data_IF_493583759887
#
_entry.id   IF_493583759887
#
_cell.length_a   1.000
_cell.length_b   1.000
_cell.length_c   1.000
_cell.angle_alpha   90.00
_cell.angle_beta   90.00
_cell.angle_gamma   90.00
#
_symmetry.space_group_name_H-M   'P 1'
#
loop_
_entity.id
_entity.type
_entity.pdbx_description
1 polymer ?
#
# COMPACT_ATOMS: atom_id res chain seq x y z
N UNK A 1 19.16 -22.64 5.61
CA UNK A 1 19.11 -21.66 6.07
C UNK A 1 18.25 -20.87 7.01
N UNK A 2 18.73 -20.77 8.48
CA UNK A 2 17.53 -20.23 9.37
C UNK A 2 16.98 -19.40 9.02
N UNK A 3 15.60 -19.48 8.88
CA UNK A 3 14.60 -18.34 8.14
C UNK A 3 14.33 -17.57 9.75
N UNK A 4 15.23 -15.93 9.73
CA UNK A 4 15.06 -14.79 10.36
C UNK A 4 13.78 -14.39 10.21
N UNK A 5 13.51 -13.81 11.39
CA UNK A 5 11.72 -13.62 11.41
C UNK A 5 12.22 -11.85 11.05
N UNK A 6 11.66 -11.40 10.35
CA UNK A 6 11.55 -9.44 10.07
C UNK A 6 10.54 -9.10 10.76
N UNK A 7 10.97 -8.19 11.58
CA UNK A 7 10.53 -7.29 12.98
C UNK A 7 10.52 -6.07 12.25
N UNK A 8 8.93 -5.32 12.02
CA UNK A 8 8.22 -4.24 11.41
C UNK A 8 8.04 -3.14 12.85
N UNK A 9 9.05 -1.74 13.33
CA UNK A 9 8.16 -1.14 13.91
C UNK A 9 7.96 0.15 13.24
N UNK A 10 6.56 0.68 14.16
CA UNK A 10 6.30 1.71 13.55
C UNK A 10 6.18 2.89 13.91
N UNK A 11 6.08 4.16 14.41
CA UNK A 11 5.92 4.81 15.47
C UNK A 11 3.97 5.10 14.86
N UNK A 12 3.28 4.70 16.01
CA UNK A 12 1.96 5.24 16.26
C UNK A 12 1.06 6.19 16.96
N UNK A 13 1.90 7.03 17.00
CA UNK A 13 1.58 8.49 17.84
C UNK A 13 0.78 9.61 17.45
N UNK A 14 0.82 9.21 16.16
CA UNK A 14 0.24 10.52 14.75
C UNK A 14 -1.35 10.10 14.46
N UNK A 15 -1.07 8.45 14.66
CA UNK A 15 -2.35 7.69 13.94
C UNK A 15 -3.26 7.57 14.77
N UNK A 16 -4.43 7.19 13.86
CA UNK A 16 -5.92 6.53 14.71
C UNK A 16 -6.01 5.61 14.45
N UNK A 17 -7.05 4.72 15.34
CA UNK A 17 -7.23 3.09 14.85
C UNK A 17 -7.32 2.71 13.64
N UNK A 18 -8.05 3.47 12.91
CA UNK A 18 -8.34 3.51 11.48
C UNK A 18 -7.35 2.88 10.31
N UNK A 19 -5.87 4.11 10.87
CA UNK A 19 -4.78 4.04 9.85
C UNK A 19 -4.00 3.03 10.56
N UNK A 20 -4.04 2.71 11.60
CA UNK A 20 -2.93 1.61 12.38
C UNK A 20 -3.56 0.30 11.99
N UNK A 21 -5.35 -0.07 11.63
CA UNK A 21 -5.61 -1.21 11.16
C UNK A 21 -5.49 -1.17 9.45
N UNK A 22 -5.38 -0.24 8.87
CA UNK A 22 -5.15 -0.63 7.20
C UNK A 22 -3.57 -1.08 7.17
N UNK A 23 -2.84 -0.02 7.80
CA UNK A 23 -1.41 -0.52 7.65
C UNK A 23 -1.31 -2.02 8.35
N UNK A 24 -1.49 -2.47 9.62
CA UNK A 24 -1.46 -4.00 9.75
C UNK A 24 -2.44 -5.05 8.31
N UNK A 25 -3.20 -4.40 8.03
CA UNK A 25 -4.09 -5.01 6.55
C UNK A 25 -2.94 -5.26 5.25
N UNK A 26 -2.46 -4.30 5.37
CA UNK A 26 -1.53 -3.66 4.10
C UNK A 26 -0.45 -5.46 4.32
N UNK A 27 0.34 -5.04 5.33
CA UNK A 27 1.36 -5.75 5.47
C UNK A 27 0.92 -7.15 5.65
N UNK A 28 0.17 -7.79 6.21
CA UNK A 28 -0.65 -8.78 5.98
C UNK A 28 -0.83 -9.55 4.91
N UNK A 29 -1.64 -8.47 3.96
CA UNK A 29 -1.95 -8.79 2.55
C UNK A 29 -0.73 -9.32 1.74
N UNK A 30 0.44 -7.85 1.74
CA UNK A 30 1.76 -8.05 1.08
C UNK A 30 2.36 -9.08 1.23
N UNK A 31 1.90 -10.10 2.91
CA UNK A 31 2.95 -11.13 3.42
C UNK A 31 2.53 -12.25 2.36
N UNK A 32 1.05 -12.06 2.11
CA UNK A 32 0.06 -13.35 1.66
C UNK A 32 0.58 -13.52 0.37
N UNK A 33 0.27 -11.96 -0.30
CA UNK A 33 0.94 -12.45 -2.38
C UNK A 33 1.80 -12.87 -2.21
N UNK A 34 3.10 -12.67 -1.21
CA UNK A 34 4.57 -13.30 -1.28
C UNK A 34 4.77 -14.77 -1.12
N UNK A 35 4.32 -15.19 -0.60
CA UNK A 35 3.52 -16.77 -0.24
C UNK A 35 2.40 -17.25 -0.44
N UNK A 36 1.71 -16.95 -1.58
CA UNK A 36 0.45 -17.50 -2.26
C UNK A 36 0.66 -18.50 -3.71
N UNK A 37 0.30 -19.28 -3.65
CA UNK A 37 1.23 -20.53 -4.88
C UNK A 37 -0.32 -20.24 -5.96
N UNK A 38 -1.41 -20.07 -5.83
CA UNK A 38 -2.49 -20.00 -6.18
C UNK A 38 -3.08 -18.94 -7.10
N UNK A 39 -2.64 -19.05 -8.62
CA UNK A 39 -2.44 -17.85 -9.47
C UNK A 39 -3.84 -17.04 -9.56
N UNK A 40 -5.12 -17.60 -8.84
CA UNK A 40 -6.30 -16.66 -8.54
C UNK A 40 -6.71 -16.07 -7.83
N UNK A 41 -5.49 -16.48 -6.29
CA UNK A 41 -5.45 -15.75 -5.42
C UNK A 41 -4.48 -14.54 -5.48
N UNK A 42 -3.33 -14.75 -5.88
CA UNK A 42 -2.78 -13.91 -5.91
C UNK A 42 -3.02 -12.66 -6.85
N UNK A 43 -3.53 -12.92 -8.08
CA UNK A 43 -4.44 -11.74 -8.47
C UNK A 43 -5.56 -10.87 -7.33
N UNK A 44 -6.35 -11.52 -7.03
CA UNK A 44 -7.45 -11.47 -5.69
C UNK A 44 -6.67 -10.30 -4.81
N UNK A 45 -5.79 -11.16 -3.95
CA UNK A 45 -5.10 -10.45 -2.55
C UNK A 45 -4.11 -9.42 -3.77
N UNK A 46 -3.85 -9.21 -4.52
CA UNK A 46 -2.77 -7.85 -5.12
C UNK A 46 -3.61 -6.55 -5.29
N UNK A 47 -4.98 -7.05 -6.01
CA UNK A 47 -5.97 -6.23 -5.96
C UNK A 47 -6.79 -5.66 -4.69
N UNK A 48 -6.52 -6.11 -3.74
CA UNK A 48 -7.14 -6.10 -2.49
C UNK A 48 -6.20 -5.33 -2.06
N UNK A 49 -4.93 -5.65 -1.87
CA UNK A 49 -3.47 -4.81 -1.28
C UNK A 49 -3.58 -3.30 -1.90
N UNK A 50 -3.61 -3.00 -3.37
CA UNK A 50 -3.69 -1.80 -4.04
C UNK A 50 -4.82 -1.06 -3.14
N UNK A 51 -6.33 -1.28 -3.08
CA UNK A 51 -7.33 -1.04 -2.54
C UNK A 51 -6.70 -0.53 -1.26
N UNK A 52 -6.36 -0.91 -0.38
CA UNK A 52 -6.02 -1.13 0.86
C UNK A 52 -5.00 0.15 0.88
N UNK A 53 -3.84 0.02 0.11
CA UNK A 53 -3.10 1.43 -0.20
C UNK A 53 -3.64 2.42 -0.60
N UNK A 54 -4.44 2.31 -1.62
CA UNK A 54 -5.79 3.64 -1.78
C UNK A 54 -6.08 4.04 -0.49
N UNK A 55 -6.64 3.67 0.28
CA UNK A 55 -7.43 3.99 1.58
C UNK A 55 -6.85 4.55 2.53
N UNK A 56 -5.39 3.86 2.72
CA UNK A 56 -4.33 4.49 3.88
C UNK A 56 -3.83 5.64 2.82
N UNK A 57 -3.80 5.85 1.42
CA UNK A 57 -3.04 7.84 0.69
C UNK A 57 -4.75 8.44 1.26
N UNK A 58 -5.78 7.99 0.89
CA UNK A 58 -6.87 8.65 1.44
C UNK A 58 -7.13 9.32 2.75
N UNK A 59 -7.20 8.52 3.86
CA UNK A 59 -7.00 8.74 4.94
C UNK A 59 -6.24 9.62 5.55
N UNK A 60 -4.96 10.02 4.93
CA UNK A 60 -3.23 10.16 5.45
C UNK A 60 -3.75 11.17 6.05
N UNK A 61 -2.96 11.82 7.05
CA UNK A 61 -2.77 13.11 8.16
C UNK A 61 -2.84 14.37 7.29
N UNK A 62 -2.25 14.41 5.85
CA UNK A 62 -2.64 15.42 5.29
C UNK A 62 -4.08 15.97 4.11
N UNK A 63 -4.59 14.91 4.43
CA UNK A 63 -5.81 14.98 4.15
C UNK A 63 -6.98 15.11 5.25
N UNK A 64 -6.89 15.67 6.05
CA UNK A 64 -8.22 15.67 7.22
C UNK A 64 -9.11 17.06 7.10
N UNK A 65 -9.96 17.02 7.23
CA UNK A 65 -11.32 17.79 6.88
C UNK A 65 -10.57 19.29 8.08
N UNK A 66 -10.36 20.60 7.35
CA UNK A 66 -9.65 21.45 7.51
C UNK A 66 -8.53 21.46 7.27
N UNK A 67 -7.94 20.48 6.37
CA UNK A 67 -6.42 21.22 5.61
C UNK A 67 -6.68 22.11 4.70
N UNK A 68 -5.72 22.76 4.31
CA UNK A 68 -5.89 23.76 3.05
C UNK A 68 -5.43 22.80 1.93
N UNK A 69 -5.86 21.30 2.02
CA UNK A 69 -5.50 20.42 1.00
C UNK A 69 -6.71 19.69 1.00
N UNK A 70 -7.29 19.40 -0.12
CA UNK A 70 -8.14 18.13 -0.68
C UNK A 70 -7.55 17.50 -1.26
N UNK A 71 -6.35 17.27 -1.82
CA UNK A 71 -5.49 16.43 -2.34
C UNK A 71 -5.88 14.61 -2.72
N UNK A 72 -6.33 14.30 -1.85
CA UNK A 72 -6.72 13.14 -1.88
C UNK A 72 -6.80 11.99 -2.82
N UNK A 73 -8.20 12.65 -3.55
CA UNK A 73 -8.62 12.11 -4.76
C UNK A 73 -7.53 12.07 -5.84
N UNK A 74 -6.85 13.58 -5.85
CA UNK A 74 -5.58 13.74 -7.15
C UNK A 74 -4.66 13.49 -6.90
N UNK A 75 -3.81 13.06 -5.37
CA UNK A 75 -3.07 12.09 -5.34
C UNK A 75 -3.20 10.36 -5.62
N UNK A 76 -4.37 10.29 -5.53
CA UNK A 76 -4.42 8.78 -6.25
C UNK A 76 -4.64 8.58 -7.46
N UNK A 77 -5.02 9.93 -8.48
CA UNK A 77 -5.31 9.96 -9.73
C UNK A 77 -4.22 10.04 -10.61
N UNK A 78 -2.97 10.80 -9.74
CA UNK A 78 -1.84 10.78 -10.00
C UNK A 78 -0.88 9.24 -9.65
N UNK A 79 -1.25 9.06 -8.55
CA UNK A 79 -0.40 7.54 -8.51
C UNK A 79 -1.19 6.42 -9.71
N UNK A 80 -2.47 6.57 -9.79
CA UNK A 80 -2.79 5.81 -10.29
C UNK A 80 -2.46 5.80 -12.16
N UNK A 81 -2.07 6.87 -12.73
CA UNK A 81 -1.95 7.56 -13.81
C UNK A 81 0.08 6.94 -14.09
N UNK A 82 0.70 7.14 -13.38
CA UNK A 82 2.36 7.16 -12.92
C UNK A 82 2.49 5.61 -12.90
N UNK A 83 1.67 4.88 -12.27
CA UNK A 83 1.84 3.40 -12.00
C UNK A 83 1.52 2.74 -13.63
N UNK A 84 0.13 3.10 -14.09
CA UNK A 84 -0.11 2.57 -15.21
C UNK A 84 0.73 2.84 -16.04
N UNK A 85 1.73 3.96 -16.61
CA UNK A 85 2.45 3.98 -17.49
C UNK A 85 3.84 3.85 -17.78
N UNK A 86 4.31 3.47 -16.31
CA UNK A 86 5.30 2.65 -15.54
C UNK A 86 5.30 1.01 -16.36
N UNK A 87 4.06 0.28 -15.53
CA UNK A 87 3.67 -0.75 -16.28
C UNK A 87 3.45 -0.97 -17.89
N UNK A 88 3.03 0.53 -18.22
CA UNK A 88 2.71 -0.29 -19.88
C UNK A 88 4.39 0.15 -20.64
N UNK A 89 5.19 0.33 -20.28
CA UNK A 89 6.81 0.86 -20.56
C UNK A 89 7.84 -0.08 -20.12
N UNK A 90 7.48 -1.31 -19.35
CA UNK A 90 8.07 -2.45 -18.50
C UNK A 90 8.79 -1.96 -17.53
N UNK A 91 8.92 -0.15 -17.02
CA UNK A 91 9.77 0.31 -16.56
C UNK A 91 9.71 0.26 -14.75
N UNK A 92 9.29 -0.82 -14.61
CA UNK A 92 9.55 -1.47 -12.94
C UNK A 92 10.61 -1.42 -12.49
N UNK A 93 11.09 -0.39 -12.25
CA UNK A 93 12.36 -0.76 -11.78
C UNK A 93 12.49 -1.58 -10.86
N UNK A 94 13.21 -2.22 -11.21
CA UNK A 94 14.19 -3.07 -9.92
C UNK A 94 15.13 -2.91 -9.16
N UNK A 95 14.80 -2.60 -8.06
CA UNK A 95 15.74 -1.82 -6.87
C UNK A 95 16.73 -3.11 -6.58
N UNK A 96 18.03 -2.70 -6.83
CA UNK A 96 18.38 -3.64 -5.61
C UNK A 96 18.46 -3.26 -4.32
N UNK A 97 17.50 -4.11 -3.78
CA UNK A 97 17.31 -3.99 -2.08
C UNK A 97 17.57 -5.44 -1.57
#
# INVERSE_FOLDING_TARGET
>A
MAKENMTIEIDTTNLNELQTRLLKRAVALLNHVNHTEEEPEYFETSSELLRVVAQIIKFSNINKPGSDVEFADQALEFCVDRLADQIYQKDLVKFDC
#
